data_IF_389495001498
#
_entry.id   IF_389495001498
#
_cell.length_a   1.000
_cell.length_b   1.000
_cell.length_c   1.000
_cell.angle_alpha   90.00
_cell.angle_beta   90.00
_cell.angle_gamma   90.00
#
_symmetry.space_group_name_H-M   'P 1'
#
loop_
_entity.id
_entity.type
_entity.pdbx_description
1 polymer ?
#
# COMPACT_ATOMS: atom_id res chain seq x y z
N UNK A 1 -11.08 -7.72 6.64
CA UNK A 1 -9.64 -8.97 6.34
C UNK A 1 -8.95 -8.83 7.86
N UNK A 2 -8.69 -9.90 8.66
CA UNK A 2 -7.57 -10.15 9.34
C UNK A 2 -6.29 -11.11 9.37
N UNK A 3 -5.16 -10.20 9.12
CA UNK A 3 -4.22 -10.75 8.60
C UNK A 3 -3.92 -11.40 9.64
N UNK A 4 -3.80 -13.09 9.73
CA UNK A 4 -3.38 -14.19 10.17
C UNK A 4 -2.31 -13.87 11.12
N UNK A 5 -1.56 -13.74 12.29
CA UNK A 5 -0.12 -13.64 12.63
C UNK A 5 0.70 -15.23 12.87
N UNK A 6 -0.69 -16.19 12.75
CA UNK A 6 0.20 -17.77 12.26
C UNK A 6 0.75 -17.77 11.00
N UNK A 7 0.11 -17.24 10.05
CA UNK A 7 0.64 -17.08 8.65
C UNK A 7 1.95 -16.30 8.84
N UNK A 8 2.33 -15.21 8.82
CA UNK A 8 3.58 -14.54 9.19
C UNK A 8 4.56 -15.08 9.89
N UNK A 9 4.39 -15.61 10.78
CA UNK A 9 5.43 -16.81 11.64
C UNK A 9 5.69 -17.76 10.70
N UNK A 10 4.30 -18.40 10.19
CA UNK A 10 4.75 -19.52 8.57
C UNK A 10 5.83 -18.78 7.93
N UNK A 11 5.36 -17.84 7.46
CA UNK A 11 6.25 -17.36 6.62
C UNK A 11 7.82 -17.49 6.98
N UNK A 12 7.95 -16.86 8.00
CA UNK A 12 9.52 -16.28 8.60
C UNK A 12 10.03 -17.81 8.94
N UNK A 13 9.29 -18.69 8.88
CA UNK A 13 9.64 -20.37 9.04
C UNK A 13 10.23 -20.94 7.53
N UNK A 14 9.37 -20.47 6.49
CA UNK A 14 9.85 -20.80 4.77
C UNK A 14 10.80 -20.15 4.41
N UNK A 15 11.02 -18.88 4.48
CA UNK A 15 11.93 -17.90 3.98
C UNK A 15 13.35 -18.09 5.00
N UNK A 16 13.60 -18.05 5.81
CA UNK A 16 14.58 -18.24 6.36
C UNK A 16 15.07 -20.22 7.60
N UNK A 17 14.07 -20.33 8.11
CA UNK A 17 14.35 -21.55 8.68
C UNK A 17 14.61 -21.17 9.73
N UNK A 18 14.28 -21.56 10.83
CA UNK A 18 15.18 -21.28 12.34
C UNK A 18 16.27 -21.28 12.77
N UNK A 19 17.09 -22.58 11.90
CA UNK A 19 18.96 -22.98 12.21
C UNK A 19 19.53 -21.81 11.44
N UNK A 20 19.18 -20.98 10.56
CA UNK A 20 20.09 -19.81 9.64
C UNK A 20 20.04 -18.97 10.10
N UNK A 21 21.84 -18.42 9.80
CA UNK A 21 22.29 -17.61 10.56
C UNK A 21 21.41 -15.78 10.37
N UNK A 22 20.40 -16.24 9.10
CA UNK A 22 20.26 -14.86 8.88
C UNK A 22 18.75 -14.28 9.59
N UNK A 23 18.12 -15.66 10.10
CA UNK A 23 17.10 -15.54 11.73
C UNK A 23 16.96 -14.17 12.35
N UNK A 24 18.61 -14.02 12.79
CA UNK A 24 19.07 -12.98 13.66
C UNK A 24 19.26 -11.82 13.18
N UNK A 25 19.34 -11.37 11.50
CA UNK A 25 18.96 -10.31 10.92
C UNK A 25 17.62 -9.67 9.61
N UNK A 26 17.49 -11.01 9.11
CA UNK A 26 16.60 -11.20 7.90
C UNK A 26 15.46 -12.30 7.84
N UNK A 27 15.29 -12.22 9.08
CA UNK A 27 13.96 -13.42 8.98
C UNK A 27 12.75 -14.02 7.85
N UNK A 28 13.14 -12.29 7.02
CA UNK A 28 11.68 -12.36 6.17
C UNK A 28 12.41 -12.24 4.84
N UNK A 29 13.76 -12.51 4.57
CA UNK A 29 14.37 -12.28 3.22
C UNK A 29 14.49 -10.99 2.52
N UNK A 30 13.28 -9.99 3.16
CA UNK A 30 13.11 -8.79 2.36
C UNK A 30 14.67 -8.08 2.68
N UNK A 31 15.26 -7.76 1.31
CA UNK A 31 16.38 -6.51 1.30
C UNK A 31 17.95 -7.80 1.23
N UNK A 32 17.76 -8.99 0.71
CA UNK A 32 18.77 -9.63 0.64
C UNK A 32 19.36 -9.52 -0.51
N UNK A 33 20.61 -9.10 -1.78
CA UNK A 33 21.25 -9.24 -2.49
C UNK A 33 20.62 -9.45 -3.71
N UNK A 34 19.60 -9.27 -4.87
CA UNK A 34 18.94 -9.46 -5.64
C UNK A 34 17.26 -9.32 -5.37
N UNK A 35 16.98 -8.70 -4.25
CA UNK A 35 15.57 -8.81 -3.82
C UNK A 35 15.14 -7.41 -4.30
N UNK A 36 13.86 -7.57 -4.80
CA UNK A 36 13.15 -6.32 -5.61
C UNK A 36 12.30 -5.96 -4.57
N UNK A 37 11.87 -6.71 -3.31
CA UNK A 37 10.87 -6.36 -2.49
C UNK A 37 11.40 -4.88 -1.33
N UNK A 38 12.71 -4.63 -0.88
CA UNK A 38 13.06 -3.44 -0.32
C UNK A 38 12.81 -2.28 -0.97
N UNK A 39 12.90 -2.35 -1.98
CA UNK A 39 13.05 -0.89 -3.41
C UNK A 39 11.62 -0.90 -3.31
N UNK A 40 10.76 -1.93 -3.91
CA UNK A 40 9.45 -1.90 -4.15
C UNK A 40 8.60 -1.12 -2.55
N UNK A 41 8.71 -1.34 -2.10
CA UNK A 41 8.35 -0.94 -0.71
C UNK A 41 8.74 0.46 -0.04
N UNK A 42 10.13 0.59 -0.31
CA UNK A 42 10.04 1.77 0.32
C UNK A 42 9.91 3.36 -0.68
N UNK A 43 10.19 2.84 -2.06
CA UNK A 43 9.96 3.80 -2.93
C UNK A 43 8.91 4.36 -3.18
N UNK A 44 7.79 3.77 -2.80
CA UNK A 44 6.44 4.77 -2.71
C UNK A 44 6.06 4.74 -4.37
N UNK A 45 6.80 3.57 -5.06
CA UNK A 45 6.02 3.97 -6.68
C UNK A 45 5.26 2.32 -6.52
N UNK A 46 5.32 1.57 -6.11
CA UNK A 46 4.12 0.52 -5.44
C UNK A 46 3.40 0.71 -4.89
N UNK A 47 3.23 2.12 -3.60
CA UNK A 47 2.05 2.16 -2.93
C UNK A 47 2.42 1.93 -1.42
N UNK A 48 3.73 0.81 -1.28
CA UNK A 48 4.21 0.90 0.18
C UNK A 48 4.32 1.92 1.13
N UNK A 49 4.06 3.37 0.85
CA UNK A 49 4.16 4.22 1.60
C UNK A 49 2.71 5.47 1.56
N UNK A 50 1.21 3.91 1.18
CA UNK A 50 -0.31 3.84 1.61
C UNK A 50 0.10 2.73 2.78
N UNK A 51 0.53 1.58 3.00
CA UNK A 51 1.28 0.96 3.62
C UNK A 51 1.62 0.66 5.41
N UNK A 52 2.43 1.56 5.08
CA UNK A 52 3.58 1.80 6.34
C UNK A 52 2.92 3.20 6.82
N UNK A 53 2.82 2.71 8.56
CA UNK A 53 2.61 3.68 8.86
C UNK A 53 3.50 4.69 8.75
N UNK A 54 2.89 6.51 9.20
CA UNK A 54 3.78 7.51 8.64
C UNK A 54 5.21 7.47 9.96
N UNK A 55 4.76 7.19 11.19
CA UNK A 55 5.63 6.88 12.71
C UNK A 55 6.86 5.89 11.61
N UNK A 56 6.76 5.05 11.33
CA UNK A 56 7.50 4.12 10.46
C UNK A 56 8.49 4.17 9.50
N UNK A 57 8.31 5.36 8.54
CA UNK A 57 8.84 5.84 7.58
C UNK A 57 10.21 6.39 7.74
N UNK A 58 10.66 7.12 8.80
CA UNK A 58 11.97 6.96 8.72
C UNK A 58 12.78 6.09 9.83
N UNK A 59 12.31 4.79 10.26
CA UNK A 59 12.65 4.06 10.31
C UNK A 59 13.01 2.81 10.19
N UNK A 60 11.99 2.55 9.23
CA UNK A 60 12.50 1.20 8.23
C UNK A 60 13.46 1.83 6.94
N UNK A 61 14.68 1.85 7.05
CA UNK A 61 15.55 1.88 6.41
C UNK A 61 16.05 1.05 5.59
N UNK A 62 17.23 1.02 4.65
CA UNK A 62 17.89 -0.10 4.40
C UNK A 62 18.70 -1.06 5.09
N UNK A 63 19.23 0.62 5.92
CA UNK A 63 20.66 -1.15 7.03
C UNK A 63 19.36 -1.59 7.85
N UNK A 64 18.53 -0.39 9.04
CA UNK A 64 17.99 -1.03 9.48
C UNK A 64 17.05 -2.40 9.49
N UNK A 65 16.27 -2.48 8.22
CA UNK A 65 15.98 -3.62 7.72
C UNK A 65 16.98 -4.78 7.44
N UNK A 66 17.90 -4.61 7.18
CA UNK A 66 18.62 -5.52 7.04
C UNK A 66 19.33 -6.40 8.88
N UNK A 67 19.31 -5.17 9.38
CA UNK A 67 20.05 -5.69 10.74
C UNK A 67 19.60 -5.46 12.23
N UNK A 68 18.16 -5.21 11.91
CA UNK A 68 17.39 -5.17 12.50
C UNK A 68 16.10 -6.36 12.44
N UNK A 69 15.93 -7.64 13.21
CA UNK A 69 14.93 -8.89 12.78
C UNK A 69 13.68 -8.16 12.88
N UNK A 70 12.78 -7.24 13.38
CA UNK A 70 11.94 -7.27 14.33
C UNK A 70 11.58 -5.80 12.87
N UNK A 71 12.56 -5.03 12.59
CA UNK A 71 12.43 -4.27 11.42
C UNK A 71 12.14 -4.51 9.97
N UNK A 72 13.11 -5.87 9.82
CA UNK A 72 12.54 -6.91 8.83
C UNK A 72 11.30 -7.59 8.65
N UNK A 73 10.64 -8.14 9.42
CA UNK A 73 9.49 -8.87 9.91
C UNK A 73 8.81 -7.98 9.71
N UNK A 74 8.58 -6.43 9.76
CA UNK A 74 7.35 -5.53 9.50
C UNK A 74 7.68 -4.85 8.02
N UNK A 75 9.05 -4.95 7.72
CA UNK A 75 8.89 -4.31 6.17
C UNK A 75 8.53 -5.94 5.08
N UNK A 76 8.64 -7.05 5.69
CA UNK A 76 7.91 -8.17 5.19
C UNK A 76 6.63 -8.27 5.05
N UNK A 77 6.32 -7.84 6.06
CA UNK A 77 4.95 -7.83 6.11
C UNK A 77 3.87 -6.67 5.74
N UNK A 78 4.82 -5.38 5.49
CA UNK A 78 4.63 -4.18 4.57
C UNK A 78 4.57 -4.69 2.80
N UNK A 79 5.58 -5.26 2.66
CA UNK A 79 5.63 -5.55 1.57
C UNK A 79 4.66 -6.37 0.59
N UNK A 80 4.55 -8.00 1.53
CA UNK A 80 3.34 -8.56 1.60
C UNK A 80 1.70 -7.70 1.52
N UNK A 81 1.37 -6.98 2.02
CA UNK A 81 0.81 -5.82 2.04
C UNK A 81 0.34 -5.51 0.91
N UNK A 82 1.63 -4.83 0.52
CA UNK A 82 1.68 -4.12 -0.88
C UNK A 82 0.94 -5.01 -2.10
N UNK A 83 1.59 -5.86 -1.99
CA UNK A 83 1.44 -7.08 -2.94
C UNK A 83 0.12 -7.91 -2.99
N UNK A 84 -0.54 -7.24 -1.63
CA UNK A 84 -1.96 -7.89 -1.79
C UNK A 84 -2.83 -6.73 -1.95
N UNK A 85 -2.89 -5.60 -2.27
CA UNK A 85 -3.16 -4.20 -2.24
C UNK A 85 -3.60 -4.49 -4.16
N UNK A 86 -5.10 -3.55 -3.59
CA UNK A 86 -5.43 -3.63 -4.79
C UNK A 86 -5.68 -1.48 -5.07
N UNK A 87 -4.81 -0.97 -6.06
CA UNK A 87 -4.36 0.18 -6.42
C UNK A 87 -4.90 0.93 -7.58
N UNK A 88 -5.63 2.28 -7.25
CA UNK A 88 -6.26 3.19 -8.38
C UNK A 88 -5.30 4.48 -7.84
N UNK A 89 -5.40 5.23 -9.13
CA UNK A 89 -5.26 6.64 -9.19
C UNK A 89 -7.11 7.16 -8.94
N UNK A 90 -7.20 8.00 -7.55
CA UNK A 90 -8.86 8.57 -7.80
C UNK A 90 -8.40 10.13 -7.27
N UNK A 91 -9.33 10.78 -7.60
CA UNK A 91 -9.57 12.65 -7.15
C UNK A 91 -9.96 12.27 -5.77
N UNK A 92 -9.13 12.84 -4.74
CA UNK A 92 -9.27 12.82 -3.26
C UNK A 92 -9.34 14.22 -2.50
N UNK A 93 -9.82 14.57 -2.21
CA UNK A 93 -10.28 15.77 -0.92
C UNK A 93 -8.86 15.44 -0.15
N UNK A 94 -8.49 16.80 -0.22
CA UNK A 94 -7.13 17.41 1.10
C UNK A 94 -7.45 16.87 2.50
N UNK A 95 -7.43 16.25 3.55
CA UNK A 95 -7.88 16.01 4.76
C UNK A 95 -8.32 17.61 5.66
N UNK A 96 -7.21 18.75 5.34
CA UNK A 96 -7.50 20.28 5.95
C UNK A 96 -8.64 20.35 5.17
N UNK A 97 -8.53 20.28 4.07
CA UNK A 97 -9.49 21.35 3.12
C UNK A 97 -10.67 21.60 3.23
N UNK A 98 -11.48 23.07 3.11
CA UNK A 98 -12.81 23.13 3.32
C UNK A 98 -13.13 23.35 1.96
N UNK A 99 -14.54 23.59 1.95
CA UNK A 99 -15.62 23.66 0.94
C UNK A 99 -15.80 25.24 0.58
N UNK A 100 -15.57 25.73 -0.85
CA UNK A 100 -15.26 27.01 -0.59
C UNK A 100 -15.67 27.79 -2.30
N UNK A 101 -16.20 28.91 -2.36
CA UNK A 101 -16.82 29.25 -3.56
C UNK A 101 -16.07 29.97 -4.24
N UNK A 102 -16.31 29.44 -5.61
CA UNK A 102 -15.50 30.50 -7.10
C UNK A 102 -16.44 30.74 -7.93
N UNK A 103 -16.17 32.44 -8.30
CA UNK A 103 -16.98 33.11 -9.41
C UNK A 103 -16.68 32.67 -10.64
N UNK A 104 -16.79 32.14 -11.31
CA UNK A 104 -16.35 31.51 -13.01
C UNK A 104 -16.30 33.07 -13.70
N UNK A 105 -14.85 33.26 -14.05
CA UNK A 105 -14.42 34.32 -15.04
C UNK A 105 -14.68 34.04 -16.72
N UNK A 106 -15.09 34.83 -17.47
CA UNK A 106 -14.91 34.40 -18.85
C UNK A 106 -13.76 33.82 -19.33
N UNK A 107 -14.03 32.96 -19.98
CA UNK A 107 -12.95 32.02 -20.54
C UNK A 107 -12.26 31.03 -19.67
N UNK A 108 -13.03 30.62 -18.51
CA UNK A 108 -13.09 29.48 -17.62
C UNK A 108 -13.62 27.92 -18.37
N UNK A 109 -12.89 27.01 -17.79
CA UNK A 109 -13.40 25.76 -17.94
C UNK A 109 -13.03 24.93 -16.44
N UNK A 110 -13.78 23.96 -16.66
CA UNK A 110 -13.66 23.17 -15.02
C UNK A 110 -12.39 22.68 -15.14
N UNK A 111 -11.10 22.18 -16.21
CA UNK A 111 -9.89 22.01 -15.83
C UNK A 111 -8.92 23.46 -15.81
N UNK A 112 -9.20 24.11 -16.08
CA UNK A 112 -8.40 25.64 -15.12
C UNK A 112 -8.85 26.36 -14.32
N UNK A 113 -10.03 25.46 -13.81
CA UNK A 113 -10.57 26.36 -12.36
C UNK A 113 -10.29 25.02 -11.42
N UNK A 114 -10.12 23.93 -11.84
CA UNK A 114 -9.38 22.59 -10.83
C UNK A 114 -7.75 22.91 -10.85
N UNK A 115 -7.24 23.42 -12.00
CA UNK A 115 -5.55 23.59 -11.76
C UNK A 115 -5.32 24.67 -11.03
N UNK A 116 -6.15 26.23 -10.64
CA UNK A 116 -5.74 27.15 -10.08
C UNK A 116 -6.35 26.83 -8.88
N UNK A 117 -7.32 26.26 -8.76
CA UNK A 117 -7.88 26.19 -7.01
C UNK A 117 -6.85 24.40 -6.64
N UNK A 118 -5.92 23.93 -7.43
CA UNK A 118 -5.45 23.12 -6.37
C UNK A 118 -6.28 22.27 -6.13
N UNK A 119 -7.47 21.49 -7.25
CA UNK A 119 -8.86 20.53 -6.96
C UNK A 119 -8.74 19.51 -8.25
N UNK A 120 -9.43 19.01 -8.43
CA UNK A 120 -9.42 17.84 -9.86
C UNK A 120 -10.72 18.20 -10.45
N UNK A 121 -10.95 18.27 -11.96
CA UNK A 121 -12.43 17.81 -12.37
C UNK A 121 -13.60 17.09 -11.60
N UNK A 122 -13.17 15.78 -11.31
CA UNK A 122 -13.91 15.20 -10.56
C UNK A 122 -14.81 15.72 -9.23
N UNK A 123 -13.46 16.10 -8.45
CA UNK A 123 -13.69 17.00 -7.61
C UNK A 123 -15.01 17.94 -7.40
N UNK A 124 -14.92 18.81 -8.49
CA UNK A 124 -15.43 20.04 -8.95
C UNK A 124 -17.17 19.17 -8.93
N UNK A 125 -16.78 18.40 -10.23
CA UNK A 125 -18.29 17.98 -10.33
C UNK A 125 -19.03 17.26 -9.64
N UNK A 126 -18.50 16.44 -8.67
CA UNK A 126 -18.95 15.85 -7.87
C UNK A 126 -19.94 16.90 -6.46
N UNK A 127 -19.14 18.20 -6.61
CA UNK A 127 -19.42 19.64 -5.86
C UNK A 127 -20.71 20.31 -6.45
N UNK A 128 -20.86 20.23 -7.74
CA UNK A 128 -21.49 20.80 -8.36
C UNK A 128 -22.71 19.70 -9.24
N UNK A 129 -23.43 18.62 -9.30
CA UNK A 129 -23.82 17.79 -9.81
C UNK A 129 -24.87 18.67 -11.06
N UNK A 130 -25.54 19.77 -10.67
CA UNK A 130 -25.94 19.90 -11.55
C UNK A 130 -25.55 21.19 -12.67
N UNK A 131 -23.91 21.10 -12.60
CA UNK A 131 -23.17 22.12 -13.51
C UNK A 131 -23.66 21.40 -14.91
N UNK A 132 -23.96 22.42 -15.53
CA UNK A 132 -23.78 22.19 -17.21
C UNK A 132 -22.66 23.14 -17.57
N UNK A 133 -23.01 23.76 -18.73
CA UNK A 133 -21.98 24.81 -19.65
C UNK A 133 -21.84 25.90 -18.31
N UNK A 134 -20.45 26.11 -17.70
CA UNK A 134 -19.75 27.14 -17.05
C UNK A 134 -20.56 28.74 -17.71
N UNK A 135 -20.97 29.48 -17.17
CA UNK A 135 -20.99 30.52 -17.30
C UNK A 135 -20.56 31.80 -16.71
N UNK A 136 -19.78 32.86 -17.22
CA UNK A 136 -19.29 34.02 -16.65
C UNK A 136 -20.32 34.74 -15.00
N UNK A 137 -19.79 34.76 -14.51
CA UNK A 137 -20.45 35.22 -13.01
C UNK A 137 -21.21 34.35 -12.10
N UNK A 138 -20.89 32.87 -12.59
CA UNK A 138 -21.56 31.57 -12.12
C UNK A 138 -20.95 31.99 -10.99
N UNK A 139 -21.50 31.33 -9.65
CA UNK A 139 -20.68 30.80 -8.62
C UNK A 139 -20.58 29.29 -8.54
N UNK A 140 -19.37 28.52 -8.08
CA UNK A 140 -19.01 26.93 -8.29
C UNK A 140 -18.66 26.57 -6.57
N UNK A 141 -19.18 25.43 -6.05
CA UNK A 141 -18.27 25.20 -5.07
C UNK A 141 -17.09 24.20 -5.38
N UNK A 142 -15.54 24.45 -5.10
CA UNK A 142 -14.55 23.80 -4.76
C UNK A 142 -13.91 23.56 -3.59
N UNK A 143 -12.97 22.49 -3.74
CA UNK A 143 -12.82 21.57 -2.92
C UNK A 143 -11.20 21.71 -2.97
N UNK A 144 -10.28 21.96 -2.22
CA UNK A 144 -8.72 21.19 -3.08
C UNK A 144 -8.78 19.57 -2.35
N UNK A 145 -7.75 18.92 -3.74
CA UNK A 145 -7.97 17.82 -3.65
C UNK A 145 -6.69 17.63 -4.75
N UNK A 146 -6.32 16.28 -4.79
CA UNK A 146 -5.59 15.74 -5.73
C UNK A 146 -6.03 14.30 -6.41
N UNK A 147 -5.36 14.15 -7.81
CA UNK A 147 -5.32 12.61 -8.08
C UNK A 147 -4.43 12.25 -6.92
N UNK A 148 -4.66 11.24 -6.38
CA UNK A 148 -4.00 10.05 -5.22
C UNK A 148 -3.79 8.98 -5.53
N UNK A 149 -2.72 8.17 -5.46
CA UNK A 149 -3.08 6.55 -5.78
C UNK A 149 -3.57 6.27 -4.26
N UNK A 150 -4.61 5.61 -3.97
CA UNK A 150 -5.51 5.09 -2.86
C UNK A 150 -5.74 3.61 -3.10
N UNK A 151 -5.55 2.57 -1.73
CA UNK A 151 -6.32 1.23 -1.61
C UNK A 151 -7.73 1.03 -1.97
N UNK A 152 -8.03 0.70 -2.47
CA UNK A 152 -9.44 0.66 -3.08
C UNK A 152 -9.72 -1.15 -2.90
N UNK A 153 -9.33 -1.93 -2.69
CA UNK A 153 -9.54 -3.48 -2.05
C UNK A 153 -8.25 -4.19 -1.88
N UNK A 154 -8.54 -5.41 -1.28
CA UNK A 154 -7.46 -6.36 -0.85
C UNK A 154 -8.13 -7.64 -2.25
N UNK A 155 -6.81 -8.18 -2.36
CA UNK A 155 -7.09 -9.57 -2.60
C UNK A 155 -6.68 -10.71 -1.04
N UNK A 156 -7.51 -11.58 -1.44
CA UNK A 156 -7.90 -12.79 -0.57
C UNK A 156 -6.42 -13.19 -0.27
N UNK A 157 -5.99 -13.52 1.05
CA UNK A 157 -4.80 -13.73 1.64
C UNK A 157 -4.93 -15.71 1.54
N UNK A 158 -4.01 -16.35 0.76
CA UNK A 158 -3.65 -17.50 0.86
C UNK A 158 -2.72 -17.81 0.84
N UNK A 159 -2.20 -18.95 1.29
CA UNK A 159 -0.64 -19.47 0.30
C UNK A 159 -0.35 -19.87 -0.91
N UNK A 160 -1.25 -19.84 -1.78
CA UNK A 160 -1.02 -19.80 -3.43
C UNK A 160 -0.79 -18.43 -3.60
N UNK A 161 -1.76 -17.35 -3.09
CA UNK A 161 -1.72 -15.82 -3.31
C UNK A 161 -0.35 -14.99 -3.09
N UNK A 162 -0.07 -15.70 -1.77
CA UNK A 162 1.60 -15.44 -0.87
C UNK A 162 2.53 -15.99 -2.14
N UNK A 163 2.85 -16.96 -2.32
CA UNK A 163 3.60 -18.01 -3.47
C UNK A 163 3.45 -17.24 -4.47
N UNK A 164 2.75 -16.74 -5.06
CA UNK A 164 2.96 -16.07 -6.30
C UNK A 164 3.51 -14.35 -6.72
N UNK A 165 3.07 -13.66 -5.42
CA UNK A 165 2.44 -12.30 -5.48
C UNK A 165 3.83 -11.87 -4.35
N UNK A 166 4.60 -12.37 -3.44
CA UNK A 166 4.96 -12.58 -2.72
C UNK A 166 6.55 -13.00 -3.15
N UNK A 167 6.56 -13.96 -3.09
CA UNK A 167 7.55 -14.81 -3.65
C UNK A 167 7.95 -14.72 -4.97
N UNK A 168 6.98 -14.51 -5.74
CA UNK A 168 7.08 -13.95 -7.25
C UNK A 168 6.88 -15.33 -7.66
N UNK A 169 6.62 -16.35 -7.42
CA UNK A 169 7.42 -17.93 -8.06
C UNK A 169 8.07 -18.13 -8.39
N UNK A 170 9.25 -17.83 -7.48
CA UNK A 170 10.56 -18.20 -7.44
C UNK A 170 10.80 -19.73 -6.82
N UNK A 171 10.18 -20.01 -5.81
CA UNK A 171 10.19 -21.51 -4.98
C UNK A 171 8.68 -21.97 -5.80
N UNK A 172 8.63 -23.05 -6.69
CA UNK A 172 7.89 -23.39 -6.84
C UNK A 172 6.50 -24.12 -6.10
N UNK A 173 7.85 -24.74 -5.06
CA UNK A 173 7.03 -25.56 -3.60
C UNK A 173 6.70 -24.65 -2.51
N UNK A 174 6.90 -23.59 -2.98
CA UNK A 174 6.68 -22.42 -1.73
C UNK A 174 5.44 -22.30 -1.09
N UNK A 175 4.01 -22.69 -2.15
CA UNK A 175 2.61 -22.57 -1.40
C UNK A 175 2.86 -23.86 -0.77
N UNK A 176 3.28 -25.38 -1.27
CA UNK A 176 3.44 -26.13 -0.21
C UNK A 176 3.63 -26.66 1.08
N UNK A 177 5.41 -25.84 0.68
CA UNK A 177 6.22 -25.21 2.08
C UNK A 177 5.18 -24.46 3.55
N UNK A 178 4.47 -23.43 2.91
CA UNK A 178 3.86 -22.45 3.40
C UNK A 178 2.87 -23.55 4.10
N UNK A 179 1.62 -24.23 3.59
CA UNK A 179 0.72 -24.86 3.86
C UNK A 179 1.06 -25.96 4.95
N UNK A 180 2.39 -26.28 4.94
CA UNK A 180 2.75 -27.51 6.24
C UNK A 180 3.23 -26.98 6.97
N UNK A 181 3.96 -25.62 7.03
CA UNK A 181 4.52 -25.42 7.87
C UNK A 181 3.05 -24.09 8.85
N UNK A 182 1.84 -23.62 8.23
CA UNK A 182 1.10 -23.28 8.58
C UNK A 182 0.37 -24.36 9.66
N UNK A 183 0.33 -24.99 9.11
CA UNK A 183 -0.61 -26.73 9.40
C UNK A 183 0.14 -26.83 10.94
N UNK A 184 1.13 -26.89 11.10
CA UNK A 184 1.86 -27.30 12.38
C UNK A 184 1.96 -26.09 13.88
N UNK A 185 1.78 -24.82 13.03
CA UNK A 185 1.84 -23.95 13.89
C UNK A 185 0.22 -24.01 14.52
N UNK A 186 -0.65 -24.26 13.70
CA UNK A 186 -2.03 -23.89 13.98
C UNK A 186 -2.40 -25.16 14.90
N UNK A 187 -1.46 -26.24 14.55
CA UNK A 187 -1.78 -27.15 15.50
C UNK A 187 -1.49 -27.32 16.72
N UNK A 188 -0.18 -26.75 17.15
CA UNK A 188 0.57 -26.07 18.45
C UNK A 188 -0.74 -25.31 19.12
N UNK A 189 -1.22 -24.49 18.59
CA UNK A 189 -2.07 -23.53 18.96
C UNK A 189 -3.09 -23.67 20.15
N UNK A 190 -3.38 -25.01 20.18
CA UNK A 190 -4.69 -25.77 20.23
C UNK A 190 -4.35 -26.80 21.49
N UNK A 191 -3.08 -27.17 21.71
CA UNK A 191 -2.19 -27.33 23.21
C UNK A 191 -2.22 -26.03 23.97
#
# INVERSE_FOLDING_TARGET
>A
MSLDWKLIKAMIWVETGADSPEWRSKPMQIGVPGDPGLSSLLSGHEGGDLIISPGWTGRLTPVTIRTIPAYNIRAGVGYLLTRMADFEYRSTVDARSVEYDVTVKLGDSLERIAKDQKSTVDILKRLNPSIGHLRSGQTIRCRKGAIRKVITGWRHISTDSIARRYNGGGDPYYAQKLDYALSLIRAESHR
#
